data_IF_932933604852
#
_entry.id   IF_932933604852
#
_cell.length_a   1.000
_cell.length_b   1.000
_cell.length_c   1.000
_cell.angle_alpha   90.00
_cell.angle_beta   90.00
_cell.angle_gamma   90.00
#
_symmetry.space_group_name_H-M   'P 1'
#
loop_
_entity.id
_entity.type
_entity.pdbx_description
1 polymer ?
#
# COMPACT_ATOMS: atom_id res chain seq x y z
N UNK A 1 1.75 -16.96 4.56
CA UNK A 1 1.36 -15.97 5.14
C UNK A 1 2.18 -14.59 4.21
N UNK A 2 1.46 -13.38 3.84
CA UNK A 2 1.65 -12.92 3.04
C UNK A 2 3.22 -11.98 4.01
N UNK A 3 4.32 -12.26 2.82
CA UNK A 3 5.76 -11.79 3.25
C UNK A 3 5.73 -10.51 3.95
N UNK A 4 4.68 -9.32 3.51
CA UNK A 4 4.48 -7.91 3.75
C UNK A 4 4.24 -7.73 4.67
N UNK A 5 3.26 -9.11 5.65
CA UNK A 5 2.46 -8.89 7.08
C UNK A 5 3.54 -9.25 7.87
N UNK A 6 4.61 -9.83 7.49
CA UNK A 6 5.53 -10.21 8.26
C UNK A 6 6.05 -9.27 8.87
N UNK A 7 6.92 -8.56 7.50
CA UNK A 7 7.64 -7.39 7.67
C UNK A 7 7.54 -6.25 8.66
N UNK A 8 5.92 -5.96 7.96
CA UNK A 8 5.35 -5.24 8.63
C UNK A 8 5.27 -5.55 10.60
N UNK A 9 5.12 -6.96 10.79
CA UNK A 9 4.61 -7.26 12.06
C UNK A 9 6.66 -6.74 12.98
N UNK A 10 7.58 -7.45 12.26
CA UNK A 10 8.77 -7.31 12.77
C UNK A 10 9.29 -5.79 13.01
N UNK A 11 8.92 -4.63 11.87
CA UNK A 11 9.41 -3.58 12.41
C UNK A 11 8.47 -2.90 13.43
N UNK A 12 7.05 -3.09 13.51
CA UNK A 12 6.12 -2.87 14.83
C UNK A 12 7.02 -3.00 16.01
N UNK A 13 7.46 -4.47 15.95
CA UNK A 13 8.04 -4.98 17.34
C UNK A 13 9.68 -4.18 17.48
N UNK A 14 10.24 -4.10 15.91
CA UNK A 14 11.27 -3.26 16.44
C UNK A 14 10.81 -1.61 16.97
N UNK A 15 9.75 -1.29 17.03
CA UNK A 15 9.77 0.30 17.33
C UNK A 15 8.76 0.01 18.42
N UNK A 16 8.43 -0.72 18.94
CA UNK A 16 7.96 -1.22 20.20
C UNK A 16 8.88 -1.29 21.42
N UNK A 17 9.74 -2.04 21.22
CA UNK A 17 11.24 -2.56 21.94
C UNK A 17 12.30 -0.62 22.22
N UNK A 18 12.17 -0.22 20.73
CA UNK A 18 13.03 1.44 21.22
C UNK A 18 11.70 2.26 21.98
N UNK A 19 10.70 2.34 21.91
CA UNK A 19 9.71 2.79 22.75
C UNK A 19 9.67 2.57 24.31
N UNK A 20 9.87 0.85 24.43
CA UNK A 20 10.52 0.56 26.05
C UNK A 20 11.77 1.04 26.21
N UNK A 21 12.90 0.95 25.51
CA UNK A 21 14.15 1.44 25.85
C UNK A 21 13.85 2.90 26.57
N UNK A 22 13.36 3.85 25.46
CA UNK A 22 13.57 4.95 26.57
C UNK A 22 12.55 5.26 27.53
N UNK A 23 11.56 4.63 27.49
CA UNK A 23 11.14 4.61 29.22
C UNK A 23 11.74 4.45 30.25
N UNK A 24 12.56 3.05 30.16
CA UNK A 24 13.81 3.03 31.18
C UNK A 24 14.59 3.78 31.27
N UNK A 25 15.24 4.38 30.28
CA UNK A 25 16.10 5.92 30.38
C UNK A 25 15.51 6.76 30.96
N UNK A 26 14.23 7.00 30.63
CA UNK A 26 13.36 8.09 31.12
C UNK A 26 13.14 8.15 32.54
N UNK A 27 12.56 7.12 32.93
CA UNK A 27 12.30 6.37 34.68
C UNK A 27 13.75 6.56 35.34
N UNK A 28 14.80 5.99 35.18
CA UNK A 28 16.23 5.72 35.37
C UNK A 28 16.67 7.05 35.27
N UNK A 29 16.30 8.47 34.89
CA UNK A 29 16.64 9.78 35.01
C UNK A 29 16.16 10.20 35.95
N UNK A 30 14.68 9.87 36.38
CA UNK A 30 13.69 10.57 37.29
C UNK A 30 14.19 9.83 39.03
N UNK A 31 14.70 8.65 38.48
CA UNK A 31 15.18 8.22 40.28
C UNK A 31 16.70 9.13 40.36
N UNK A 32 17.24 9.17 39.39
CA UNK A 32 18.77 10.13 39.92
C UNK A 32 19.08 11.52 40.31
N UNK A 33 17.73 12.35 40.06
CA UNK A 33 17.49 13.55 40.04
C UNK A 33 16.29 13.94 40.75
N UNK A 34 16.16 14.56 42.00
CA UNK A 34 14.85 15.31 42.62
C UNK A 34 14.59 16.89 42.28
N UNK A 35 13.43 17.32 41.94
CA UNK A 35 13.12 18.42 42.15
C UNK A 35 13.02 18.98 43.13
N UNK A 36 13.40 20.14 43.39
CA UNK A 36 13.47 20.49 44.79
C UNK A 36 13.04 21.60 44.02
N UNK A 37 11.50 22.40 44.77
CA UNK A 37 11.13 23.60 44.52
C UNK A 37 11.13 25.04 45.47
N UNK A 38 12.01 25.92 44.91
CA UNK A 38 12.22 26.74 46.37
C UNK A 38 11.00 27.82 45.94
N UNK A 39 9.95 27.50 45.93
CA UNK A 39 8.22 28.55 45.32
C UNK A 39 8.60 29.59 44.44
N UNK A 40 9.80 29.73 43.86
CA UNK A 40 10.44 30.95 42.62
C UNK A 40 10.76 30.08 41.04
N UNK A 41 11.50 28.98 41.79
CA UNK A 41 12.84 28.07 40.62
C UNK A 41 12.32 26.34 41.28
N UNK A 42 12.07 26.10 39.92
CA UNK A 42 12.43 24.26 39.95
C UNK A 42 14.17 24.19 39.98
N UNK A 43 14.89 23.76 40.92
CA UNK A 43 16.03 23.13 40.92
C UNK A 43 16.37 21.98 40.99
N UNK A 44 16.80 21.04 39.65
CA UNK A 44 17.00 19.88 39.42
C UNK A 44 18.54 19.75 40.20
N UNK A 45 18.12 18.94 41.29
CA UNK A 45 19.32 18.41 42.41
C UNK A 45 19.06 16.97 41.96
N UNK A 46 20.99 17.14 41.52
CA UNK A 46 21.44 15.58 41.64
C UNK A 46 21.49 15.08 42.85
N UNK A 47 21.01 13.58 42.66
CA UNK A 47 21.48 13.01 43.95
C UNK A 47 22.75 12.17 43.30
N UNK A 48 22.77 11.87 42.08
CA UNK A 48 23.83 10.57 41.51
C UNK A 48 24.06 11.51 39.81
N UNK A 49 24.94 12.91 39.91
CA UNK A 49 25.35 13.23 38.43
C UNK A 49 25.82 12.33 37.31
N UNK A 50 27.21 11.35 37.70
CA UNK A 50 27.15 10.36 36.70
C UNK A 50 25.60 9.78 36.15
N UNK A 51 25.41 9.06 36.99
CA UNK A 51 24.29 8.25 36.38
C UNK A 51 22.90 8.86 35.84
N UNK A 52 22.38 9.74 36.19
CA UNK A 52 21.55 10.87 35.57
C UNK A 52 22.46 11.15 33.59
N UNK A 53 23.64 11.90 33.39
CA UNK A 53 24.33 12.23 32.67
C UNK A 53 24.47 10.78 31.76
N UNK A 54 24.71 9.53 32.15
CA UNK A 54 24.64 8.22 31.08
C UNK A 54 22.57 7.51 30.92
N UNK A 55 22.28 7.91 31.83
CA UNK A 55 20.71 7.96 31.48
C UNK A 55 20.18 8.47 30.22
N UNK A 56 21.00 9.79 30.23
CA UNK A 56 20.53 10.83 29.66
C UNK A 56 20.74 10.77 28.01
N UNK A 57 22.12 10.34 28.26
CA UNK A 57 23.06 10.01 26.98
C UNK A 57 22.51 8.68 26.06
N UNK A 58 21.52 7.73 27.47
CA UNK A 58 20.79 6.22 26.54
C UNK A 58 20.03 7.00 25.75
N UNK A 59 19.20 8.18 26.71
CA UNK A 59 17.41 8.15 26.37
C UNK A 59 17.88 9.27 24.62
N UNK A 60 18.90 9.99 24.51
CA UNK A 60 19.17 10.41 22.90
C UNK A 60 19.26 9.40 22.12
N UNK A 61 19.87 9.10 22.59
CA UNK A 61 20.20 7.46 21.49
C UNK A 61 19.16 6.73 21.29
N UNK A 62 18.80 6.29 22.27
CA UNK A 62 16.98 5.26 21.89
C UNK A 62 16.33 6.17 21.44
N UNK A 63 15.90 7.67 21.23
CA UNK A 63 15.12 8.50 21.06
C UNK A 63 15.81 8.90 19.14
N UNK A 64 16.90 9.02 18.76
CA UNK A 64 17.29 9.06 17.69
C UNK A 64 17.06 8.19 16.67
N UNK A 65 17.47 6.35 17.44
CA UNK A 65 17.18 5.52 16.93
C UNK A 65 15.42 5.35 16.31
N UNK A 66 14.60 5.63 17.91
CA UNK A 66 13.23 5.33 16.98
C UNK A 66 12.54 6.28 15.87
N UNK A 67 12.95 7.64 16.11
CA UNK A 67 12.97 8.61 15.01
C UNK A 67 13.32 7.86 13.55
N UNK A 68 14.81 7.58 13.41
CA UNK A 68 15.12 6.67 12.30
C UNK A 68 14.50 5.52 11.98
N UNK A 69 13.80 4.49 12.76
CA UNK A 69 12.91 3.20 12.39
C UNK A 69 11.74 3.96 12.30
N UNK A 70 11.48 5.01 12.60
CA UNK A 70 9.94 5.60 11.75
C UNK A 70 10.18 6.34 10.76
N UNK A 71 11.08 6.70 10.28
CA UNK A 71 11.36 7.30 9.55
C UNK A 71 11.52 6.33 8.03
N UNK A 72 12.28 5.13 8.82
CA UNK A 72 12.29 4.04 7.43
C UNK A 72 11.14 3.60 7.40
N UNK A 73 10.59 3.13 8.54
CA UNK A 73 9.08 2.19 8.19
C UNK A 73 7.69 3.60 7.39
N UNK A 74 8.55 4.87 7.75
CA UNK A 74 7.74 5.75 6.88
C UNK A 74 8.15 5.75 4.92
N UNK A 75 9.25 5.08 4.65
CA UNK A 75 9.77 5.16 3.90
C UNK A 75 9.10 4.24 2.87
N UNK A 76 9.40 2.64 3.57
CA UNK A 76 8.45 1.28 3.39
C UNK A 76 7.22 1.41 3.37
N UNK A 77 6.45 2.15 3.37
CA UNK A 77 5.17 2.35 3.60
C UNK A 77 4.64 3.28 2.21
N UNK A 78 5.76 3.74 1.83
CA UNK A 78 5.31 4.92 0.92
C UNK A 78 5.20 3.53 -0.56
N UNK A 79 4.31 4.05 -0.78
CA UNK A 79 3.60 3.48 -2.17
C UNK A 79 4.80 4.02 -3.54
N UNK A 80 5.48 3.03 -4.04
CA UNK A 80 6.41 3.37 -5.14
C UNK A 80 5.28 3.81 -5.93
N UNK A 81 5.56 4.68 -6.53
CA UNK A 81 5.17 5.38 -7.88
C UNK A 81 4.66 4.09 -9.40
N UNK A 82 5.82 3.40 -9.21
CA UNK A 82 5.97 2.50 -10.68
C UNK A 82 4.43 1.32 -10.25
N UNK A 83 3.89 1.42 -9.19
CA UNK A 83 2.55 0.53 -9.43
C UNK A 83 1.40 1.12 -10.84
N UNK A 84 1.58 2.70 -10.51
CA UNK A 84 0.93 3.31 -11.55
C UNK A 84 0.58 3.43 -12.99
N UNK A 85 1.80 3.23 -13.33
CA UNK A 85 2.43 3.03 -14.95
C UNK A 85 1.84 1.74 -15.63
N UNK A 86 1.01 0.45 -15.04
CA UNK A 86 1.04 -0.88 -15.24
C UNK A 86 -0.71 -0.85 -15.63
N UNK A 87 -1.36 -0.04 -14.78
CA UNK A 87 -2.93 -0.26 -15.41
C UNK A 87 -3.40 0.16 -16.19
N UNK A 88 -3.19 0.29 -17.57
CA UNK A 88 -4.06 -0.38 -18.63
C UNK A 88 -3.26 -0.66 -19.32
N UNK A 89 -3.36 -2.45 -19.84
CA UNK A 89 -2.74 -2.92 -21.59
C UNK A 89 -3.38 -2.55 -22.52
N UNK A 90 -3.31 -1.12 -23.26
CA UNK A 90 -3.75 -0.46 -24.35
C UNK A 90 -4.82 -1.88 -24.76
N UNK A 91 -6.08 -1.62 -25.03
CA UNK A 91 -6.77 -2.61 -25.63
C UNK A 91 -6.64 -2.90 -27.46
N UNK A 92 -6.00 -3.84 -27.66
CA UNK A 92 -5.29 -4.04 -29.00
C UNK A 92 -6.31 -3.53 -29.62
N UNK A 93 -6.60 -2.99 -30.50
CA UNK A 93 -7.26 -2.51 -31.76
C UNK A 93 -8.32 -3.98 -32.27
N UNK A 94 -9.47 -3.57 -31.69
CA UNK A 94 -10.16 -4.93 -32.42
C UNK A 94 -10.04 -4.57 -33.72
N UNK A 95 -9.99 -5.84 -34.41
CA UNK A 95 -10.28 -6.01 -36.45
C UNK A 95 -11.70 -5.69 -36.07
N UNK A 96 -12.19 -5.03 -36.64
CA UNK A 96 -13.23 -3.98 -37.13
C UNK A 96 -14.15 -5.46 -37.69
N UNK A 97 -14.99 -6.51 -37.55
CA UNK A 97 -15.32 -7.14 -37.91
C UNK A 97 -17.05 -6.51 -39.15
N UNK A 98 -16.73 -6.33 -39.99
CA UNK A 98 -17.22 -5.57 -40.89
C UNK A 98 -18.40 -6.53 -41.08
N UNK A 99 -19.67 -6.03 -40.86
CA UNK A 99 -20.74 -6.92 -40.87
C UNK A 99 -20.80 -7.33 -42.47
N UNK A 100 -20.77 -8.43 -42.93
CA UNK A 100 -21.11 -9.09 -44.28
C UNK A 100 -22.62 -8.99 -44.64
N UNK A 101 -23.09 -7.11 -44.84
CA UNK A 101 -24.22 -7.20 -45.48
C UNK A 101 -24.96 -7.97 -46.34
N UNK A 102 -24.17 -8.41 -47.01
CA UNK A 102 -25.00 -9.89 -48.39
C UNK A 102 -25.11 -11.06 -47.70
N UNK A 103 -24.68 -11.50 -46.75
CA UNK A 103 -24.87 -12.78 -46.31
C UNK A 103 -26.85 -13.17 -46.50
N UNK A 104 -27.43 -12.44 -45.77
CA UNK A 104 -29.02 -12.24 -45.88
C UNK A 104 -29.66 -12.01 -47.35
N UNK A 105 -28.85 -11.95 -48.31
CA UNK A 105 -29.56 -11.56 -49.61
C UNK A 105 -29.53 -13.01 -50.26
N UNK A 106 -28.32 -13.88 -49.89
CA UNK A 106 -28.18 -14.84 -50.23
C UNK A 106 -28.97 -16.26 -49.90
N UNK A 107 -29.46 -15.84 -48.68
CA UNK A 107 -30.01 -17.25 -47.85
C UNK A 107 -31.72 -16.50 -48.21
N UNK A 108 -31.57 -15.54 -48.90
CA UNK A 108 -32.92 -15.61 -49.32
C UNK A 108 -33.51 -15.90 -50.87
N UNK A 109 -32.71 -15.88 -51.62
CA UNK A 109 -33.04 -16.00 -52.82
C UNK A 109 -32.70 -18.52 -53.07
N UNK A 110 -32.18 -18.96 -52.01
CA UNK A 110 -32.39 -20.44 -51.84
C UNK A 110 -33.79 -20.65 -51.23
N UNK A 111 -34.46 -19.48 -50.69
CA UNK A 111 -35.78 -20.06 -50.03
C UNK A 111 -37.14 -19.38 -50.81
N UNK A 112 -36.69 -19.56 -52.64
CA UNK A 112 -37.89 -19.35 -53.17
C UNK A 112 -38.63 -20.36 -53.33
N UNK A 113 -39.86 -20.81 -52.91
CA UNK A 113 -40.78 -21.97 -53.37
C UNK A 113 -40.44 -21.86 -55.45
N UNK A 114 -40.32 -23.26 -55.74
CA UNK A 114 -40.66 -23.40 -56.94
C UNK A 114 -42.05 -23.33 -57.78
N UNK A 115 -41.91 -21.98 -58.55
CA UNK A 115 -43.58 -22.21 -59.45
C UNK A 115 -43.81 -23.06 -60.10
N UNK A 116 -44.98 -23.34 -60.19
CA UNK A 116 -45.86 -24.25 -60.71
C UNK A 116 -45.51 -24.70 -62.14
N UNK A 117 -45.50 -25.55 -62.80
CA UNK A 117 -44.55 -26.23 -64.25
C UNK A 117 -45.73 -25.39 -65.17
N UNK A 118 -45.94 -24.19 -66.20
CA UNK A 118 -47.03 -24.48 -67.34
C UNK A 118 -47.47 -25.09 -67.97
N UNK A 119 -48.71 -25.86 -68.25
CA UNK A 119 -49.81 -26.65 -68.74
C UNK A 119 -49.56 -26.55 -70.33
N UNK A 120 -49.80 -27.67 -70.28
CA UNK A 120 -49.79 -28.02 -72.49
C UNK A 120 -50.68 -27.40 -72.81
N UNK A 121 -50.42 -27.07 -74.11
CA UNK A 121 -51.91 -25.78 -74.67
C UNK A 121 -52.15 -27.57 -75.21
N UNK A 122 -53.73 -27.52 -75.57
CA UNK A 122 -54.34 -28.19 -76.57
C UNK A 122 -53.98 -27.69 -77.83
N UNK A 123 -54.30 -28.38 -79.27
CA UNK A 123 -54.29 -28.19 -80.57
C UNK A 123 -54.55 -29.53 -80.97
N UNK A 124 -55.57 -29.09 -82.32
CA UNK A 124 -56.29 -28.64 -82.73
C UNK A 124 -58.32 -28.37 -82.55
#
# INVERSE_FOLDING_TARGET
>A
MQPTRLYIGIMLGFLAALSVGCFVFFNGMSGASYMTSDGLRQLLNFIDKPRYESNLMGLIYSLTFLVAGGLFLLLVLLPNESAFVQTAPSPAPQPRRRPLVGARRAALDVQAPAAPAPAPAPAP
#
